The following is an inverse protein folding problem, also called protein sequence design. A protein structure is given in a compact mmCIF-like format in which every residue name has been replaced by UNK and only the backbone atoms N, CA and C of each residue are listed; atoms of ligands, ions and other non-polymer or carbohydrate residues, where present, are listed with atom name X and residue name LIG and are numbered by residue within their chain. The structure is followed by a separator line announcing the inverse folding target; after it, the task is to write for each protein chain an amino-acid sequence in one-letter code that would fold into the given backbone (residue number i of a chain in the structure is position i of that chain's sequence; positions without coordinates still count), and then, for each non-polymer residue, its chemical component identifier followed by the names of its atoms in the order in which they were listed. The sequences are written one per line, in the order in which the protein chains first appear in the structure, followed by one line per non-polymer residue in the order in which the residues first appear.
data_IF_133642892988
#
_entry.id   IF_133642892988
#
_cell.length_a   1.000
_cell.length_b   1.000
_cell.length_c   1.000
_cell.angle_alpha   90.00
_cell.angle_beta   90.00
_cell.angle_gamma   90.00
#
_symmetry.space_group_name_H-M   'P 1'
#
loop_
_entity.id
_entity.type
_entity.pdbx_description
1 polymer ?
#
# COMPACT_ATOMS: atom_id res chain seq x y z
N UNK A 1 26.96 11.56 -16.20
CA UNK A 1 25.64 12.26 -15.60
C UNK A 1 24.64 11.70 -16.64
N UNK A 2 23.98 10.79 -16.03
CA UNK A 2 22.77 9.71 -16.75
C UNK A 2 21.53 10.91 -16.70
N UNK A 3 21.13 11.20 -17.73
CA UNK A 3 19.88 11.75 -18.30
C UNK A 3 18.67 11.26 -18.07
N UNK A 4 18.06 11.06 -16.32
CA UNK A 4 16.67 10.78 -16.01
C UNK A 4 15.51 10.95 -17.15
N UNK A 5 14.98 10.86 -18.18
CA UNK A 5 13.94 10.48 -18.93
C UNK A 5 12.78 10.49 -17.83
N UNK A 6 12.40 11.41 -18.19
CA UNK A 6 10.99 11.91 -17.74
C UNK A 6 9.86 9.80 -17.38
N UNK A 7 9.64 9.07 -16.97
CA UNK A 7 8.90 8.45 -16.95
C UNK A 7 7.42 8.89 -16.67
N UNK A 8 6.68 8.21 -17.91
CA UNK A 8 5.45 8.94 -18.24
C UNK A 8 4.50 7.68 -16.66
N UNK A 9 3.88 8.22 -15.41
CA UNK A 9 3.56 7.46 -14.75
C UNK A 9 2.46 7.51 -14.79
N UNK A 10 1.74 6.08 -15.14
CA UNK A 10 0.35 6.14 -15.39
C UNK A 10 -0.68 5.98 -14.45
N UNK A 11 -1.31 6.85 -14.12
CA UNK A 11 -2.09 6.99 -13.08
C UNK A 11 -3.55 6.87 -13.67
N UNK A 12 -4.32 5.57 -12.77
CA UNK A 12 -5.75 5.49 -12.89
C UNK A 12 -6.54 6.08 -11.84
N UNK A 13 -7.44 6.80 -12.47
CA UNK A 13 -8.71 7.20 -11.91
C UNK A 13 -10.15 6.35 -11.61
N UNK A 14 -10.28 5.93 -10.89
CA UNK A 14 -12.11 5.47 -11.10
C UNK A 14 -13.03 6.51 -9.79
N UNK A 15 -13.47 7.35 -10.46
CA UNK A 15 -14.36 8.66 -9.71
C UNK A 15 -15.92 7.23 -10.51
N UNK A 16 -16.75 7.78 -9.29
CA UNK A 16 -17.86 7.38 -8.97
C UNK A 16 -18.74 7.81 -7.77
N UNK A 17 -20.11 7.33 -7.69
CA UNK A 17 -20.76 7.31 -6.89
C UNK A 17 -20.77 7.18 -5.50
N UNK A 18 -20.79 7.36 -4.35
CA UNK A 18 -20.80 6.62 -2.88
C UNK A 18 -21.74 5.23 -3.00
N UNK A 19 -21.67 4.28 -2.43
CA UNK A 19 -22.20 3.07 -2.53
C UNK A 19 -22.36 2.08 -3.89
N UNK A 20 -21.49 2.90 -4.85
CA UNK A 20 -21.67 2.29 -6.25
C UNK A 20 -20.74 0.68 -6.24
N UNK A 21 -19.61 0.71 -4.98
CA UNK A 21 -18.88 -0.55 -5.19
C UNK A 21 -17.55 -0.34 -5.53
N UNK A 22 -17.00 1.00 -5.38
CA UNK A 22 -15.39 1.43 -5.11
C UNK A 22 -14.53 0.02 -4.39
N UNK A 23 -14.90 -0.04 -3.28
CA UNK A 23 -13.95 -0.38 -2.74
C UNK A 23 -13.74 -1.89 -2.83
N UNK A 24 -15.28 -2.73 -3.55
CA UNK A 24 -14.97 -4.07 -4.07
C UNK A 24 -14.35 -3.84 -5.29
N UNK A 25 -14.60 -3.25 -6.21
CA UNK A 25 -13.75 -3.24 -7.59
C UNK A 25 -12.28 -3.20 -6.98
N UNK A 26 -11.54 -2.10 -5.98
CA UNK A 26 -10.39 -2.38 -5.91
C UNK A 26 -10.06 -3.56 -4.89
N UNK A 27 -11.21 -4.90 -4.19
CA UNK A 27 -10.69 -5.88 -3.52
C UNK A 27 -10.53 -6.79 -4.82
N UNK A 28 -11.56 -6.58 -6.01
CA UNK A 28 -11.29 -7.40 -6.70
C UNK A 28 -10.58 -7.51 -8.24
N UNK A 29 -9.48 -6.22 -8.11
CA UNK A 29 -8.53 -5.68 -8.73
C UNK A 29 -7.34 -6.09 -8.22
N UNK A 30 -7.50 -6.09 -6.47
CA UNK A 30 -5.88 -6.80 -6.14
C UNK A 30 -6.10 -8.29 -6.06
N UNK A 31 -7.13 -9.19 -5.79
CA UNK A 31 -7.39 -10.30 -6.38
C UNK A 31 -7.02 -10.99 -7.97
N UNK A 32 -7.25 -10.49 -8.51
CA UNK A 32 -6.81 -10.55 -10.21
C UNK A 32 -5.76 -10.52 -10.67
N UNK A 33 -4.98 -9.60 -9.92
CA UNK A 33 -3.31 -9.32 -10.12
C UNK A 33 -2.45 -10.47 -10.25
N UNK A 34 -1.26 -10.41 -10.54
CA UNK A 34 -0.39 -11.66 -10.57
C UNK A 34 0.13 -11.61 -9.44
N UNK A 35 0.59 -12.55 -8.81
CA UNK A 35 1.07 -12.57 -7.58
C UNK A 35 2.14 -11.77 -7.03
N UNK A 36 2.96 -11.58 -8.03
CA UNK A 36 4.08 -11.38 -7.91
C UNK A 36 3.43 -9.50 -7.47
N UNK A 37 2.75 -9.12 -8.06
CA UNK A 37 2.38 -7.37 -8.09
C UNK A 37 2.05 -7.30 -6.18
N UNK A 38 2.58 -6.23 -6.00
CA UNK A 38 2.44 -5.67 -4.60
C UNK A 38 2.05 -4.68 -4.43
N UNK A 39 1.16 -4.53 -3.11
CA UNK A 39 0.14 -3.47 -3.29
C UNK A 39 0.66 -2.58 -1.75
N UNK A 40 0.07 -1.58 -1.57
CA UNK A 40 -0.33 -0.73 -0.44
C UNK A 40 -1.45 -0.07 -0.47
N UNK A 41 -2.51 -0.53 0.31
CA UNK A 41 -3.84 -0.01 0.34
C UNK A 41 -4.78 0.91 1.23
N UNK A 42 -4.59 2.32 0.87
CA UNK A 42 -4.77 3.52 1.88
C UNK A 42 -6.22 3.37 2.40
N UNK A 43 -6.45 3.57 3.32
CA UNK A 43 -8.54 3.92 3.53
C UNK A 43 -8.12 5.00 4.69
N UNK A 44 -9.28 5.68 5.34
CA UNK A 44 -9.50 6.52 5.55
C UNK A 44 -10.08 5.15 7.42
N UNK A 45 -10.84 4.88 7.58
CA UNK A 45 -11.45 4.10 8.33
C UNK A 45 -11.00 1.89 8.46
N UNK A 46 -10.54 1.91 10.02
CA UNK A 46 -9.73 0.59 10.30
C UNK A 46 -11.09 0.00 10.37
N UNK A 47 -11.81 -0.35 9.95
CA UNK A 47 -13.07 -1.31 9.41
C UNK A 47 -12.24 -1.79 7.89
N UNK A 48 -12.19 -0.49 7.50
CA UNK A 48 -12.01 -1.13 5.70
C UNK A 48 -10.87 -1.77 5.93
N UNK A 49 -9.71 -1.52 6.74
CA UNK A 49 -8.33 -2.29 7.06
C UNK A 49 -8.63 -3.53 7.30
N UNK A 50 -9.67 -3.90 8.10
CA UNK A 50 -10.24 -5.53 8.71
C UNK A 50 -10.25 -6.00 7.17
N UNK A 51 -11.69 -5.29 6.39
CA UNK A 51 -12.12 -5.98 5.34
C UNK A 51 -11.32 -6.06 4.37
N UNK A 52 -10.13 -5.60 4.29
CA UNK A 52 -9.38 -5.48 3.08
C UNK A 52 -8.26 -7.36 3.37
N UNK A 53 -8.17 -7.03 4.93
CA UNK A 53 -7.16 -8.30 5.22
C UNK A 53 -8.21 -9.51 4.87
N UNK A 54 -9.37 -9.69 5.15
CA UNK A 54 -10.09 -10.42 5.07
C UNK A 54 -10.67 -10.73 3.77
N UNK A 55 -11.24 -9.44 3.13
CA UNK A 55 -11.44 -10.29 1.83
C UNK A 55 -10.54 -10.67 0.50
N UNK A 56 -9.34 -10.32 0.96
CA UNK A 56 -7.85 -10.50 -0.10
C UNK A 56 -7.04 -11.44 0.13
N UNK A 57 -6.97 -12.62 -0.63
CA UNK A 57 -6.03 -13.54 0.33
C UNK A 57 -4.50 -13.33 -0.57
N UNK A 58 -4.14 -12.64 -0.07
CA UNK A 58 -2.39 -11.78 -0.39
C UNK A 58 -1.92 -11.58 0.46
N UNK A 59 -1.97 -11.84 1.79
CA UNK A 59 -1.18 -11.73 3.11
C UNK A 59 -1.18 -10.29 3.76
N UNK A 60 -1.99 -9.32 3.18
CA UNK A 60 -1.95 -7.94 3.74
C UNK A 60 -1.88 -8.09 5.09
N UNK A 61 -0.60 -7.14 5.21
CA UNK A 61 0.01 -6.76 6.91
C UNK A 61 -0.23 -5.28 7.56
N UNK A 62 -0.57 -5.27 8.61
CA UNK A 62 -0.91 -4.07 8.98
C UNK A 62 0.72 -3.38 9.93
N UNK A 63 0.55 -2.13 9.76
CA UNK A 63 2.26 -1.55 10.72
C UNK A 63 1.47 -1.48 11.70
N UNK A 64 2.38 -1.88 12.80
CA UNK A 64 1.83 -1.62 14.46
C UNK A 64 3.30 -1.43 15.08
N UNK A 65 3.38 -0.89 16.19
CA UNK A 65 4.34 -0.13 17.06
C UNK A 65 4.08 -1.62 17.80
N UNK A 66 5.84 -1.96 18.01
CA UNK A 66 6.00 -2.99 19.69
C UNK A 66 6.02 -2.16 20.72
N UNK A 67 6.16 -3.15 21.71
CA UNK A 67 6.59 -2.85 22.91
C UNK A 67 7.59 -2.62 23.26
N UNK A 68 8.62 -2.33 22.17
CA UNK A 68 10.22 -2.54 22.11
C UNK A 68 10.67 -1.19 21.49
N UNK A 69 9.62 -0.04 21.41
CA UNK A 69 10.13 1.47 21.10
C UNK A 69 10.00 1.49 19.71
N UNK A 70 9.31 -0.18 18.77
CA UNK A 70 9.38 0.14 17.01
C UNK A 70 8.45 1.09 16.97
N UNK A 71 8.73 1.90 15.85
CA UNK A 71 7.20 2.74 15.76
C UNK A 71 6.68 2.35 14.49
N UNK A 72 5.53 3.14 14.29
CA UNK A 72 4.60 2.25 12.61
C UNK A 72 5.36 2.67 11.58
N UNK A 73 6.64 3.47 11.90
CA UNK A 73 6.78 3.89 10.55
C UNK A 73 7.95 3.18 9.99
N UNK A 74 8.51 2.99 11.41
CA UNK A 74 10.11 1.87 11.18
C UNK A 74 9.41 0.33 10.90
N UNK A 75 8.37 -0.12 10.97
CA UNK A 75 7.56 -1.21 10.69
C UNK A 75 7.08 -0.97 9.57
N UNK A 76 6.43 -0.17 8.74
CA UNK A 76 6.18 0.14 7.16
C UNK A 76 7.94 -0.19 6.28
N UNK A 77 8.78 0.46 7.15
CA UNK A 77 10.01 0.44 6.27
C UNK A 77 10.11 -1.17 6.47
N UNK A 78 10.53 -1.93 7.63
CA UNK A 78 10.38 -2.99 7.67
C UNK A 78 9.79 -4.32 6.64
N UNK A 79 7.97 -3.64 6.49
CA UNK A 79 7.34 -4.56 5.88
C UNK A 79 7.47 -4.15 4.23
N UNK A 80 8.06 -2.98 3.65
CA UNK A 80 8.42 -2.33 2.44
C UNK A 80 9.52 -3.50 1.83
N UNK A 81 10.31 -3.72 2.89
CA UNK A 81 11.70 -4.17 2.14
C UNK A 81 11.53 -6.16 2.39
N UNK A 82 10.89 -6.58 3.30
CA UNK A 82 10.13 -7.89 3.31
C UNK A 82 9.30 -8.37 1.87
N UNK A 83 8.81 -6.94 1.62
CA UNK A 83 7.98 -7.15 -0.11
C UNK A 83 6.36 -7.67 0.38
N UNK A 84 6.08 -7.20 1.60
CA UNK A 84 4.54 -7.45 1.95
C UNK A 84 3.67 -6.35 1.40
N UNK A 85 2.49 -7.10 0.82
CA UNK A 85 1.18 -6.36 0.94
C UNK A 85 0.97 -5.80 2.32
N UNK A 86 0.77 -4.36 2.18
CA UNK A 86 0.34 -3.42 3.32
C UNK A 86 -0.88 -2.47 3.26
N UNK A 87 -1.48 -2.34 4.59
CA UNK A 87 -3.07 -2.18 4.56
C UNK A 87 -2.93 -0.95 5.81
N UNK A 88 -3.17 0.43 5.57
CA UNK A 88 -2.96 1.25 6.84
C UNK A 88 -3.88 2.20 6.55
N UNK A 89 -3.91 2.86 7.56
CA UNK A 89 -4.76 4.49 7.38
C UNK A 89 -4.53 5.53 7.06
N UNK A 90 -4.67 7.19 6.48
CA UNK A 90 -3.91 8.35 6.12
C UNK A 90 -3.25 8.27 7.39
N UNK A 91 -3.25 8.10 8.29
CA UNK A 91 -3.17 9.36 9.43
C UNK A 91 -1.38 8.71 9.00
N UNK A 92 -1.44 6.78 9.14
CA UNK A 92 -0.19 6.51 9.11
C UNK A 92 0.44 7.07 7.71
N UNK A 93 0.22 7.31 6.91
CA UNK A 93 0.55 7.36 5.31
C UNK A 93 1.41 8.60 5.36
N UNK A 94 0.78 9.31 6.04
CA UNK A 94 1.47 10.91 6.05
C UNK A 94 2.50 10.84 6.86
N UNK A 95 3.59 9.70 7.19
CA UNK A 95 4.53 10.13 7.94
C UNK A 95 5.58 9.22 7.07
N UNK A 96 5.19 9.27 5.70
CA UNK A 96 5.87 8.70 4.55
C UNK A 96 7.21 9.61 4.14
N UNK A 97 8.48 9.55 4.38
CA UNK A 97 9.54 10.19 3.68
C UNK A 97 10.31 9.52 2.58
N UNK A 98 11.17 10.64 1.45
CA UNK A 98 11.86 9.80 0.88
C UNK A 98 12.68 8.81 1.11
N UNK A 99 12.83 8.01 2.31
CA UNK A 99 13.58 6.95 2.53
C UNK A 99 12.55 5.49 1.78
N UNK A 100 11.39 6.04 2.53
CA UNK A 100 9.92 5.08 1.85
C UNK A 100 10.18 4.60 0.30
N UNK A 101 9.95 5.81 -0.41
CA UNK A 101 9.96 6.19 -1.65
C UNK A 101 11.19 5.43 -2.53
N UNK A 102 12.31 5.63 -1.95
CA UNK A 102 13.24 4.59 -2.42
C UNK A 102 13.29 3.15 -1.76
N UNK A 103 12.94 2.57 -0.83
CA UNK A 103 12.52 1.47 -0.50
C UNK A 103 11.51 0.47 -1.54
N UNK A 104 10.36 1.68 -1.96
CA UNK A 104 9.44 0.83 -3.05
C UNK A 104 10.11 0.93 -4.15
N UNK A 105 10.94 1.66 -4.48
CA UNK A 105 11.49 1.37 -5.75
C UNK A 105 12.07 0.41 -6.01
N UNK A 106 13.40 0.30 -4.74
CA UNK A 106 13.98 -1.01 -4.73
C UNK A 106 13.17 -2.58 -4.69
N UNK A 107 12.43 -2.07 -3.82
CA UNK A 107 10.97 -3.28 -3.61
C UNK A 107 10.38 -3.60 -5.20
N UNK A 108 10.24 -2.98 -5.82
CA UNK A 108 9.61 -3.23 -6.92
C UNK A 108 8.46 -2.92 -6.85
N UNK A 109 8.10 -2.21 -6.01
CA UNK A 109 6.62 -1.53 -5.94
C UNK A 109 6.27 -0.47 -7.07
N UNK A 110 4.98 -0.64 -7.41
CA UNK A 110 4.71 0.10 -8.66
C UNK A 110 4.40 1.77 -8.13
N UNK A 111 5.23 2.78 -8.15
CA UNK A 111 5.32 4.05 -8.23
C UNK A 111 4.93 5.09 -9.65
#
# INVERSE_FOLDING_TARGET
MLLKHPVQTKINIIDSIMGSGKTSWAIQFMKNAPAYQKFIYITPFKNEVERIITSVNRNFQQPQADCKGETKLEDIKRLISEGKNIVSTHSLFRNIDNEVIDLLDMENYTL
#
